data_IF_277325875081
#
_entry.id   IF_277325875081
#
_cell.length_a   1.000
_cell.length_b   1.000
_cell.length_c   1.000
_cell.angle_alpha   90.00
_cell.angle_beta   90.00
_cell.angle_gamma   90.00
#
_symmetry.space_group_name_H-M   'P 1'
#
loop_
_entity.id
_entity.type
_entity.pdbx_description
1 polymer ?
#
# COMPACT_ATOMS: atom_id res chain seq x y z
N UNK A 1 -15.62 -14.67 4.27
CA UNK A 1 -16.41 -14.26 2.85
C UNK A 1 -17.76 -13.72 3.09
N UNK A 2 -18.75 -14.82 2.92
CA UNK A 2 -19.80 -15.21 2.80
C UNK A 2 -20.57 -14.03 3.80
N UNK A 3 -20.70 -14.00 4.94
CA UNK A 3 -21.06 -12.74 5.51
C UNK A 3 -20.84 -11.12 5.21
N UNK A 4 -19.99 -10.96 4.81
CA UNK A 4 -19.68 -9.81 4.38
C UNK A 4 -20.49 -9.53 2.79
N UNK A 5 -20.21 -10.37 1.97
CA UNK A 5 -20.94 -10.35 0.91
C UNK A 5 -22.38 -10.59 0.79
N UNK A 6 -23.36 -11.21 1.58
CA UNK A 6 -24.32 -11.47 2.17
C UNK A 6 -25.50 -9.77 2.66
N UNK A 7 -23.96 -9.25 3.66
CA UNK A 7 -24.51 -8.09 4.14
C UNK A 7 -24.47 -7.02 3.28
N UNK A 8 -25.79 -6.52 3.27
CA UNK A 8 -25.80 -5.32 2.59
C UNK A 8 -25.55 -3.87 2.85
N UNK A 9 -24.58 -2.95 1.97
CA UNK A 9 -24.15 -1.71 2.80
C UNK A 9 -25.32 -0.63 2.37
N UNK A 10 -26.21 -0.97 3.31
CA UNK A 10 -27.38 0.21 3.75
C UNK A 10 -28.47 -0.12 1.99
N UNK A 11 -28.63 1.06 1.69
CA UNK A 11 -29.87 1.00 0.20
C UNK A 11 -28.77 1.24 -1.31
N UNK A 12 -27.57 1.24 -1.19
CA UNK A 12 -26.87 1.47 -2.33
C UNK A 12 -26.53 0.34 -3.52
N UNK A 13 -26.98 -0.86 -3.15
CA UNK A 13 -26.57 -1.86 -3.92
C UNK A 13 -25.88 -2.84 -4.13
N UNK A 14 -24.61 -2.30 -3.01
CA UNK A 14 -23.59 -2.84 -2.91
C UNK A 14 -23.35 -3.56 -1.67
N UNK A 15 -22.65 -4.86 -1.25
CA UNK A 15 -22.57 -5.16 -0.01
C UNK A 15 -21.13 -4.76 0.86
N UNK A 16 -21.12 -5.26 2.13
CA UNK A 16 -20.23 -4.73 3.22
C UNK A 16 -19.13 -5.00 2.04
N UNK A 17 -18.77 -6.34 1.77
CA UNK A 17 -17.40 -6.81 1.16
C UNK A 17 -17.05 -5.15 0.09
N UNK A 18 -17.89 -5.11 -0.91
CA UNK A 18 -17.36 -4.36 -1.73
C UNK A 18 -16.73 -2.66 -0.98
N UNK A 19 -17.34 -2.36 0.63
CA UNK A 19 -16.74 -1.64 1.22
C UNK A 19 -15.75 -2.10 2.19
N UNK A 20 -15.27 -2.88 2.35
CA UNK A 20 -14.12 -3.60 3.29
C UNK A 20 -12.72 -3.51 2.47
N UNK A 21 -11.81 -2.90 3.56
CA UNK A 21 -10.20 -3.18 3.08
C UNK A 21 -9.96 -3.87 3.79
N UNK A 22 -8.95 -5.06 3.97
CA UNK A 22 -7.95 -5.65 4.83
C UNK A 22 -6.72 -5.14 4.49
N UNK A 23 -6.20 -4.55 5.88
CA UNK A 23 -4.98 -4.17 5.47
C UNK A 23 -3.55 -4.63 6.23
N UNK A 24 -2.73 -5.76 5.69
CA UNK A 24 -1.85 -6.27 6.49
C UNK A 24 -0.49 -5.88 6.21
N UNK A 25 0.08 -5.49 7.52
CA UNK A 25 1.50 -4.79 7.01
C UNK A 25 2.02 -5.37 9.13
N UNK A 26 3.20 -4.67 8.73
CA UNK A 26 4.17 -5.03 9.91
C UNK A 26 5.05 -3.55 10.24
N UNK A 27 5.21 -3.04 10.81
CA UNK A 27 5.91 -1.54 11.89
C UNK A 27 7.42 -1.61 11.30
N UNK A 28 8.05 -2.89 11.61
CA UNK A 28 9.38 -3.21 10.89
C UNK A 28 9.64 -4.57 10.20
N UNK A 29 10.80 -4.77 9.63
CA UNK A 29 11.43 -6.28 9.20
C UNK A 29 12.43 -6.37 9.52
N UNK A 30 12.94 -8.07 8.95
CA UNK A 30 14.30 -8.06 9.38
C UNK A 30 15.00 -7.91 7.60
N UNK A 31 16.21 -8.10 8.10
CA UNK A 31 16.85 -8.19 6.66
C UNK A 31 16.83 -9.18 5.73
N UNK A 32 17.20 -9.10 4.49
CA UNK A 32 17.14 -10.44 3.75
C UNK A 32 18.45 -11.42 3.83
N UNK A 33 19.22 -10.89 3.81
CA UNK A 33 20.89 -11.37 4.12
C UNK A 33 20.63 -11.55 5.76
N UNK A 34 21.79 -12.17 6.52
CA UNK A 34 21.87 -12.64 7.52
C UNK A 34 23.47 -11.27 7.62
N UNK A 35 23.24 -11.60 9.28
CA UNK A 35 24.38 -10.48 9.78
C UNK A 35 25.89 -11.09 10.16
N UNK A 36 26.80 -10.43 10.04
CA UNK A 36 27.89 -10.97 11.05
C UNK A 36 27.74 -11.85 12.39
N UNK A 37 26.90 -12.13 12.55
CA UNK A 37 26.10 -13.09 13.92
C UNK A 37 25.83 -14.01 13.34
N UNK A 38 25.01 -14.36 12.72
CA UNK A 38 24.62 -15.34 11.90
C UNK A 38 22.93 -14.91 12.09
N UNK A 39 22.64 -14.01 12.79
CA UNK A 39 20.75 -13.58 12.87
C UNK A 39 20.75 -12.31 11.90
N UNK A 40 19.59 -12.02 11.65
CA UNK A 40 18.98 -11.16 10.77
C UNK A 40 19.02 -9.75 11.38
N UNK A 41 19.18 -8.52 10.89
CA UNK A 41 19.25 -6.81 11.23
C UNK A 41 17.38 -6.32 11.83
N UNK A 42 17.02 -4.89 12.25
CA UNK A 42 16.05 -4.49 12.09
C UNK A 42 16.16 -3.61 10.73
N UNK A 43 14.85 -3.87 10.01
CA UNK A 43 15.04 -3.43 8.58
C UNK A 43 13.41 -2.45 8.11
N UNK A 44 14.09 -1.78 7.32
CA UNK A 44 13.10 -0.65 6.94
C UNK A 44 12.46 -0.76 5.89
N UNK A 45 12.67 -1.31 4.71
CA UNK A 45 12.37 -2.06 3.53
C UNK A 45 11.36 -2.75 3.79
N UNK A 46 10.00 -2.59 3.56
CA UNK A 46 8.66 -3.59 3.74
C UNK A 46 7.81 -3.57 2.37
N UNK A 47 6.89 -4.78 3.14
CA UNK A 47 5.51 -4.52 2.34
C UNK A 47 4.39 -4.66 2.61
N UNK A 48 3.45 -4.11 2.23
CA UNK A 48 2.05 -3.91 2.48
C UNK A 48 0.96 -4.75 1.78
N UNK A 49 0.01 -5.86 2.45
CA UNK A 49 -1.35 -6.06 1.77
C UNK A 49 -2.11 -5.86 1.88
N UNK A 50 -3.15 -5.22 0.87
CA UNK A 50 -4.18 -4.96 0.54
C UNK A 50 -4.68 -5.63 -0.44
N UNK A 51 -6.28 -5.91 0.69
CA UNK A 51 -7.31 -6.95 -0.10
C UNK A 51 -8.62 -6.35 0.29
N UNK A 52 -9.68 -6.42 -0.77
CA UNK A 52 -11.13 -6.12 -0.64
C UNK A 52 -11.78 -5.25 -1.38
N UNK A 53 -12.52 -4.56 -1.41
CA UNK A 53 -13.86 -3.93 -2.34
C UNK A 53 -12.86 -2.97 -3.80
N UNK A 54 -11.85 -2.07 -2.79
CA UNK A 54 -11.85 -1.16 -3.76
C UNK A 54 -10.46 -1.47 -4.10
N UNK A 55 -9.73 -2.29 -4.06
CA UNK A 55 -8.36 -2.58 -4.25
C UNK A 55 -8.28 -3.24 -5.39
N UNK A 56 -8.11 -2.97 -6.70
CA UNK A 56 -7.46 -3.24 -7.98
C UNK A 56 -6.93 -4.37 -8.01
N UNK A 57 -6.22 -4.76 -6.93
CA UNK A 57 -4.87 -5.56 -7.28
C UNK A 57 -3.58 -5.95 -8.13
N UNK A 58 -2.55 -6.92 -7.88
CA UNK A 58 -1.43 -6.78 -8.43
C UNK A 58 -0.41 -6.50 -7.46
N UNK A 59 0.64 -6.22 -7.97
CA UNK A 59 2.30 -5.87 -6.89
C UNK A 59 2.58 -4.57 -7.82
N UNK A 60 2.35 -3.31 -6.53
CA UNK A 60 3.17 -1.90 -7.16
C UNK A 60 4.54 -1.53 -6.55
N UNK A 61 5.46 -1.37 -7.26
CA UNK A 61 7.06 -1.31 -6.70
C UNK A 61 7.68 -2.47 -6.68
N UNK A 62 8.83 -2.06 -6.25
CA UNK A 62 9.91 -3.42 -5.88
C UNK A 62 10.74 -2.86 -5.17
N UNK A 63 12.13 -4.14 -4.94
CA UNK A 63 13.10 -3.76 -3.91
C UNK A 63 14.17 -3.91 -4.75
N UNK A 64 15.55 -3.64 -4.28
CA UNK A 64 16.14 -3.92 -5.28
C UNK A 64 17.20 -5.04 -5.73
N UNK A 65 18.04 -5.39 -6.53
CA UNK A 65 18.92 -6.51 -6.16
C UNK A 65 20.10 -6.60 -5.28
N UNK A 66 20.78 -5.45 -5.30
CA UNK A 66 21.89 -5.04 -4.28
C UNK A 66 21.10 -4.09 -3.54
N UNK A 67 21.63 -4.63 -2.13
CA UNK A 67 21.04 -4.39 -1.12
C UNK A 67 18.96 -4.56 -0.46
N UNK A 68 18.52 -4.27 -1.61
CA UNK A 68 17.29 -4.27 -1.41
C UNK A 68 16.48 -3.48 -0.69
N UNK A 69 16.65 -2.44 -1.22
CA UNK A 69 16.06 -0.96 -0.61
C UNK A 69 14.70 -0.64 -1.74
N UNK A 70 14.18 -0.18 -1.19
CA UNK A 70 12.92 0.04 -2.30
C UNK A 70 13.15 0.81 -3.33
N UNK A 71 12.46 1.03 -4.45
CA UNK A 71 13.14 1.55 -5.90
C UNK A 71 11.81 2.60 -6.16
N UNK A 72 12.16 3.58 -6.64
CA UNK A 72 11.74 4.87 -7.05
C UNK A 72 10.25 3.89 -7.87
N UNK A 73 9.18 4.70 -7.56
CA UNK A 73 7.75 4.15 -8.11
C UNK A 73 6.84 5.40 -8.87
N UNK A 74 6.43 5.29 -10.18
CA UNK A 74 5.37 5.97 -10.36
C UNK A 74 3.89 5.55 -10.23
N UNK A 75 3.65 6.35 -8.95
CA UNK A 75 2.43 6.04 -8.09
C UNK A 75 1.50 6.52 -8.84
N UNK A 76 1.10 6.49 -10.04
CA UNK A 76 -0.36 6.74 -10.65
C UNK A 76 -0.11 5.47 -11.59
N UNK A 77 0.83 4.65 -11.95
CA UNK A 77 0.79 3.60 -12.62
C UNK A 77 1.09 2.20 -11.96
N UNK A 78 2.02 2.64 -10.55
CA UNK A 78 2.39 1.42 -9.71
C UNK A 78 3.34 0.99 -10.33
N UNK A 79 4.40 1.57 -11.56
CA UNK A 79 5.35 0.83 -12.20
C UNK A 79 6.91 1.33 -11.54
N UNK A 80 7.62 0.86 -11.39
CA UNK A 80 9.38 0.82 -11.23
C UNK A 80 9.46 1.86 -11.94
N UNK A 81 10.12 3.62 -11.65
CA UNK A 81 10.86 3.92 -12.39
C UNK A 81 11.54 4.60 -12.43
N UNK A 82 12.87 5.04 -13.29
CA UNK A 82 14.35 5.70 -13.13
C UNK A 82 14.21 7.05 -13.22
N UNK A 83 13.02 7.77 -13.30
CA UNK A 83 12.58 8.98 -12.95
C UNK A 83 12.42 9.62 -12.27
N UNK A 84 14.02 10.45 -11.75
CA UNK A 84 13.98 10.87 -10.36
C UNK A 84 13.40 11.89 -9.69
N UNK A 85 12.33 13.08 -11.16
CA UNK A 85 11.99 14.15 -10.81
C UNK A 85 10.40 13.70 -10.29
N UNK A 86 9.88 12.32 -10.58
CA UNK A 86 8.44 12.16 -10.60
C UNK A 86 7.97 10.97 -9.79
N UNK A 87 9.37 9.97 -9.71
CA UNK A 87 9.38 9.06 -8.69
C UNK A 87 9.52 9.11 -7.76
N UNK A 88 8.36 8.24 -6.99
CA UNK A 88 8.35 8.20 -5.00
C UNK A 88 9.61 6.67 -4.64
N UNK A 89 9.56 6.92 -3.58
CA UNK A 89 9.56 5.79 -2.20
C UNK A 89 7.93 5.94 -2.03
N UNK A 90 7.48 4.72 -1.51
CA UNK A 90 6.43 4.21 -1.37
C UNK A 90 7.08 4.10 0.35
N UNK A 91 5.98 4.94 1.24
CA UNK A 91 5.43 4.76 2.26
C UNK A 91 4.44 4.15 3.35
N UNK A 92 4.39 4.03 4.24
CA UNK A 92 3.71 3.61 4.62
C UNK A 92 1.80 5.13 4.97
N UNK A 93 2.72 6.07 4.66
CA UNK A 93 1.89 6.90 4.84
C UNK A 93 0.79 7.37 3.41
N UNK A 94 1.21 6.96 2.06
CA UNK A 94 0.60 6.88 1.04
C UNK A 94 0.03 5.83 1.03
N UNK A 95 0.16 4.58 1.65
CA UNK A 95 -1.23 3.57 1.76
C UNK A 95 -2.60 4.48 2.73
N UNK A 96 -2.02 4.97 3.61
CA UNK A 96 -2.88 5.54 4.87
C UNK A 96 -3.72 6.60 3.99
N UNK A 97 -2.82 7.71 2.96
CA UNK A 97 -3.21 8.74 2.19
C UNK A 97 -4.29 8.11 1.48
N UNK A 98 -4.29 6.65 0.91
CA UNK A 98 -5.23 6.02 -0.35
C UNK A 98 -6.10 5.68 0.33
N UNK A 99 -5.93 4.98 1.54
CA UNK A 99 -7.25 4.39 2.08
C UNK A 99 -8.19 5.27 2.46
N UNK A 100 -7.49 6.65 3.37
CA UNK A 100 -8.55 7.80 3.44
C UNK A 100 -9.20 8.70 2.51
N UNK A 101 -8.53 8.86 1.00
CA UNK A 101 -9.07 9.02 0.15
C UNK A 101 -10.15 8.23 -0.62
N UNK A 102 -9.86 6.98 -0.46
CA UNK A 102 -10.86 6.23 -1.12
C UNK A 102 -12.10 5.75 0.09
N UNK A 103 -12.53 6.63 1.29
CA UNK A 103 -13.10 6.50 2.14
C UNK A 103 -13.87 8.01 1.83
N UNK A 104 -13.70 8.90 1.00
CA UNK A 104 -14.30 10.15 0.64
C UNK A 104 -13.46 11.11 1.70
N UNK A 105 -12.09 10.86 2.50
CA UNK A 105 -11.55 12.15 3.40
C UNK A 105 -10.28 12.53 2.94
N UNK A 106 -10.07 13.49 1.41
CA UNK A 106 -9.54 14.04 0.99
C UNK A 106 -8.84 15.39 2.02
N UNK A 107 -9.62 15.71 2.64
CA UNK A 107 -8.64 16.72 3.61
C UNK A 107 -7.22 15.39 3.92
N UNK A 108 -6.05 16.18 4.17
CA UNK A 108 -4.87 15.60 4.70
C UNK A 108 -4.49 16.10 5.87
N UNK A 109 -5.72 16.42 7.22
CA UNK A 109 -6.10 16.23 8.56
C UNK A 109 -4.79 15.87 9.64
N UNK A 110 -4.48 14.95 9.26
CA UNK A 110 -2.99 14.19 9.33
C UNK A 110 -1.53 14.43 9.45
N UNK A 111 -1.66 15.92 8.24
CA UNK A 111 -0.56 15.43 8.07
C UNK A 111 0.83 14.96 7.28
N UNK A 112 0.01 13.64 6.34
CA UNK A 112 0.87 12.45 6.13
C UNK A 112 1.60 13.06 4.57
N UNK A 113 2.00 14.14 4.44
CA UNK A 113 2.69 15.24 3.63
C UNK A 113 2.91 14.46 2.28
N UNK A 114 2.13 13.31 1.85
CA UNK A 114 2.06 12.38 0.32
C UNK A 114 0.98 12.57 0.17
N UNK A 115 1.00 12.61 -1.70
CA UNK A 115 -0.34 12.36 -1.99
C UNK A 115 -0.93 10.87 -1.99
N UNK A 116 -1.82 10.51 -2.69
CA UNK A 116 -2.14 8.68 -2.70
C UNK A 116 -1.43 8.07 -3.72
N UNK A 117 -1.72 6.80 -3.46
CA UNK A 117 -1.39 5.99 -4.82
C UNK A 117 -2.69 5.37 -5.38
N UNK A 118 -3.00 6.25 -6.75
CA UNK A 118 -4.22 5.87 -7.62
C UNK A 118 -3.77 4.15 -7.72
N UNK A 119 -3.25 4.05 -8.33
CA UNK A 119 -2.95 2.80 -9.12
C UNK A 119 -2.91 1.68 -8.09
N UNK A 120 -3.33 1.94 -6.63
CA UNK A 120 -3.45 1.16 -5.81
C UNK A 120 -5.23 0.64 -6.11
N UNK A 121 -6.19 1.74 -6.50
CA UNK A 121 -7.52 1.30 -6.71
C UNK A 121 -8.17 1.24 -8.16
N UNK A 122 -9.27 0.68 -7.74
CA UNK A 122 -10.34 0.36 -8.87
C UNK A 122 -10.81 2.02 -9.52
N UNK A 123 -10.37 1.86 -11.18
CA UNK A 123 -10.52 2.93 -11.57
C UNK A 123 -12.77 3.30 -11.77
#
# INVERSE_FOLDING_TARGET
ALHLEETPYGDTGESMLDRTVICAFSEFMRTPLLNARGGRDHWLTNSCMLLGGSIKGGVIGASSDIGMAPQLVDVTTGRVTEDAASGQIIYPEHIWRTLLTDAGLEEDRADLRVGPIPALLRS
#
